data_IF_417954491614
#
_entry.id   IF_417954491614
#
_cell.length_a   1.000
_cell.length_b   1.000
_cell.length_c   1.000
_cell.angle_alpha   90.00
_cell.angle_beta   90.00
_cell.angle_gamma   90.00
#
_symmetry.space_group_name_H-M   'P 1'
#
loop_
_entity.id
_entity.type
_entity.pdbx_description
1 polymer ?
#
# COMPACT_ATOMS: atom_id res chain seq x y z
N UNK A 1 50.43 32.31 10.87
CA UNK A 1 49.93 30.75 10.40
C UNK A 1 48.57 31.26 9.94
N UNK A 2 48.40 30.84 8.62
CA UNK A 2 47.23 31.41 7.67
C UNK A 2 46.44 29.72 7.20
N UNK A 3 45.49 29.94 8.31
CA UNK A 3 44.49 28.79 7.55
C UNK A 3 43.68 28.77 6.29
N UNK A 4 44.20 28.13 5.43
CA UNK A 4 43.71 28.00 3.96
C UNK A 4 42.15 27.19 4.12
N UNK A 5 41.05 27.75 3.79
CA UNK A 5 39.58 27.34 4.11
C UNK A 5 39.71 26.22 2.77
N UNK A 6 38.99 24.99 3.11
CA UNK A 6 38.68 23.97 2.17
C UNK A 6 37.44 23.91 1.19
N UNK A 7 37.58 24.83 -0.10
CA UNK A 7 36.33 24.93 -0.92
C UNK A 7 35.89 23.29 -1.18
N UNK A 8 34.66 22.87 -0.51
CA UNK A 8 33.92 21.84 -0.63
C UNK A 8 33.21 21.48 -1.56
N UNK A 9 34.02 21.50 -2.95
CA UNK A 9 32.96 21.38 -4.09
C UNK A 9 32.83 20.07 -4.50
N UNK A 10 31.61 19.43 -3.97
CA UNK A 10 30.67 18.35 -4.26
C UNK A 10 30.16 19.50 -5.35
N UNK A 11 29.83 19.20 -6.47
CA UNK A 11 28.96 19.28 -7.12
C UNK A 11 27.85 18.29 -7.43
N UNK A 12 26.43 18.84 -6.39
CA UNK A 12 25.23 17.36 -6.32
C UNK A 12 24.58 17.65 -7.28
N UNK A 13 24.56 17.88 -8.12
CA UNK A 13 23.56 17.82 -9.30
C UNK A 13 24.02 16.78 -9.98
N UNK A 14 22.94 15.68 -10.14
CA UNK A 14 23.21 14.46 -10.98
C UNK A 14 22.51 14.75 -11.87
N UNK A 15 23.40 15.19 -13.31
CA UNK A 15 23.37 15.81 -14.23
C UNK A 15 21.62 15.23 -15.49
N UNK A 16 21.46 13.83 -14.52
CA UNK A 16 20.42 12.65 -15.11
C UNK A 16 19.47 12.46 -13.97
N UNK A 17 18.12 12.95 -14.28
CA UNK A 17 17.37 12.45 -12.84
C UNK A 17 16.33 11.33 -13.75
N UNK A 18 16.10 10.42 -13.69
CA UNK A 18 15.34 9.04 -14.18
C UNK A 18 14.02 8.84 -13.50
N UNK A 19 13.04 9.45 -14.40
CA UNK A 19 12.11 9.02 -13.57
C UNK A 19 11.41 7.78 -12.81
N UNK A 20 11.24 7.31 -11.66
CA UNK A 20 11.28 5.82 -11.60
C UNK A 20 9.24 5.55 -12.26
N UNK A 21 9.19 4.84 -13.11
CA UNK A 21 7.90 4.47 -13.81
C UNK A 21 6.94 4.01 -12.21
N UNK A 22 5.73 4.78 -12.30
CA UNK A 22 4.61 4.13 -10.95
C UNK A 22 4.50 2.86 -11.57
N UNK A 23 4.15 1.95 -10.68
CA UNK A 23 3.80 0.37 -10.56
C UNK A 23 2.72 0.53 -10.30
N UNK A 24 1.54 0.91 -10.73
CA UNK A 24 0.22 0.62 -9.95
C UNK A 24 -0.16 -0.76 -9.60
N UNK A 25 -1.26 -0.48 -8.58
CA UNK A 25 -1.53 -1.48 -7.89
C UNK A 25 -3.16 -1.97 -8.55
N UNK A 26 -3.66 -2.84 -8.81
CA UNK A 26 -5.01 -3.13 -8.76
C UNK A 26 -6.03 -3.38 -7.83
N UNK A 27 -6.83 -3.01 -7.54
CA UNK A 27 -7.81 -3.49 -6.65
C UNK A 27 -8.32 -5.56 -7.00
N UNK A 28 -8.39 -6.14 -6.23
CA UNK A 28 -8.82 -7.56 -6.17
C UNK A 28 -10.24 -7.22 -5.70
N UNK A 29 -10.05 -7.05 -4.44
CA UNK A 29 -11.07 -7.20 -3.59
C UNK A 29 -11.11 -6.03 -2.80
N UNK A 30 -12.57 -5.80 -2.37
CA UNK A 30 -12.67 -4.60 -1.27
C UNK A 30 -14.07 -4.60 -0.45
N UNK A 31 -14.01 -3.48 0.39
CA UNK A 31 -14.92 -3.57 1.50
C UNK A 31 -15.00 -4.95 2.08
N UNK A 32 -12.97 -5.61 2.34
CA UNK A 32 -13.34 -6.62 3.32
C UNK A 32 -13.65 -6.68 4.85
N UNK A 33 -14.33 -6.80 5.39
CA UNK A 33 -14.84 -6.94 7.12
C UNK A 33 -13.06 -7.27 7.31
N UNK A 34 -12.58 -6.71 8.42
CA UNK A 34 -11.67 -7.39 9.46
C UNK A 34 -11.72 -7.10 11.01
N UNK A 35 -11.21 -7.83 12.13
CA UNK A 35 -11.22 -8.01 12.96
C UNK A 35 -10.11 -8.20 13.89
N UNK A 36 -10.04 -7.62 15.22
CA UNK A 36 -9.07 -7.46 15.98
C UNK A 36 -8.77 -9.05 16.91
N UNK A 37 -9.43 -10.05 16.26
CA UNK A 37 -9.15 -11.12 17.24
C UNK A 37 -9.29 -12.36 15.93
N UNK A 38 -8.77 -13.35 16.49
CA UNK A 38 -8.45 -14.56 15.35
C UNK A 38 -9.98 -15.41 15.05
N UNK A 39 -10.66 -15.19 15.95
CA UNK A 39 -11.71 -16.04 16.12
C UNK A 39 -12.65 -15.34 14.58
N UNK A 40 -12.09 -13.95 14.35
CA UNK A 40 -13.03 -13.41 13.56
C UNK A 40 -14.55 -12.66 14.36
N UNK A 41 -14.38 -11.91 15.34
CA UNK A 41 -15.97 -11.64 16.42
C UNK A 41 -15.82 -10.41 16.65
N UNK A 42 -14.68 -9.55 16.78
CA UNK A 42 -14.64 -8.31 17.09
C UNK A 42 -13.90 -7.21 15.84
N UNK A 43 -15.78 -6.91 15.06
CA UNK A 43 -15.15 -6.35 13.66
C UNK A 43 -14.86 -4.81 14.00
N UNK A 44 -13.57 -4.30 13.55
CA UNK A 44 -13.02 -3.45 13.33
C UNK A 44 -14.03 -2.06 12.09
N UNK A 45 -15.33 -1.40 12.80
CA UNK A 45 -16.09 -0.80 12.16
C UNK A 45 -15.81 0.13 10.89
N UNK A 46 -14.60 1.20 11.78
CA UNK A 46 -14.26 2.36 10.69
C UNK A 46 -13.07 1.75 9.72
N UNK A 47 -12.91 1.01 8.92
CA UNK A 47 -12.13 0.59 8.14
C UNK A 47 -12.02 -0.87 7.65
N UNK A 48 -12.04 -1.06 5.96
CA UNK A 48 -12.40 -2.38 5.45
C UNK A 48 -10.90 -2.42 4.73
N UNK A 49 -10.54 -3.96 4.42
CA UNK A 49 -9.57 -4.39 3.57
C UNK A 49 -10.08 -4.14 2.10
N UNK A 50 -8.80 -3.73 1.75
CA UNK A 50 -8.53 -4.17 0.25
C UNK A 50 -7.41 -4.98 -0.16
N UNK A 51 -7.75 -5.95 -1.04
CA UNK A 51 -6.44 -6.78 -1.41
C UNK A 51 -6.20 -6.42 -2.71
N UNK A 52 -5.05 -6.25 -2.85
CA UNK A 52 -4.13 -5.57 -4.00
C UNK A 52 -3.29 -6.63 -4.80
N UNK A 53 -2.73 -6.58 -6.32
CA UNK A 53 -2.22 -6.68 -6.82
C UNK A 53 -1.19 -5.82 -7.18
N UNK A 54 0.15 -5.99 -7.67
CA UNK A 54 1.23 -5.26 -7.78
C UNK A 54 1.27 -5.74 -9.62
N UNK A 55 0.95 -4.38 -10.69
CA UNK A 55 0.99 -4.93 -11.87
C UNK A 55 2.18 -4.65 -12.34
N UNK A 56 3.51 -5.30 -11.49
CA UNK A 56 4.78 -4.72 -12.15
C UNK A 56 4.84 -6.25 -12.86
N UNK A 57 5.06 -5.83 -14.39
CA UNK A 57 5.70 -6.99 -15.25
C UNK A 57 6.95 -7.92 -15.59
N UNK A 58 8.12 -7.21 -14.70
CA UNK A 58 8.99 -7.51 -14.12
C UNK A 58 8.78 -8.76 -13.02
N UNK A 59 7.91 -8.77 -12.31
CA UNK A 59 7.41 -9.47 -10.90
C UNK A 59 6.95 -10.90 -11.57
N UNK A 60 7.62 -11.78 -11.41
CA UNK A 60 6.97 -13.60 -11.94
C UNK A 60 5.96 -14.14 -10.40
N UNK A 61 6.00 -13.30 -9.14
CA UNK A 61 4.95 -13.93 -7.87
C UNK A 61 4.27 -12.87 -8.03
N UNK A 62 3.15 -13.41 -8.51
CA UNK A 62 1.61 -12.33 -8.04
C UNK A 62 1.30 -12.50 -6.00
N UNK A 63 2.33 -11.58 -6.15
CA UNK A 63 1.63 -11.33 -4.30
C UNK A 63 0.99 -10.62 -4.10
N UNK A 64 0.41 -10.15 -3.26
CA UNK A 64 -1.44 -10.00 -3.10
C UNK A 64 -0.72 -9.13 -1.69
N UNK A 65 -0.96 -7.60 -1.88
CA UNK A 65 -1.11 -6.59 -0.50
C UNK A 65 -2.63 -6.98 0.38
N UNK A 66 -2.34 -6.95 1.11
CA UNK A 66 -3.74 -6.68 2.28
C UNK A 66 -3.63 -5.77 2.85
N UNK A 67 -3.99 -4.51 2.78
CA UNK A 67 -4.30 -3.41 3.68
C UNK A 67 -5.57 -2.42 4.01
N UNK A 68 -5.56 -2.07 5.08
CA UNK A 68 -6.84 -1.55 5.79
C UNK A 68 -6.93 0.06 5.30
N UNK A 69 -8.22 0.29 4.62
CA UNK A 69 -8.34 1.70 4.48
C UNK A 69 -9.76 2.10 4.84
N UNK A 70 -10.05 3.15 5.30
CA UNK A 70 -11.05 4.18 5.52
C UNK A 70 -11.94 4.65 4.27
N UNK A 71 -11.34 4.90 3.33
CA UNK A 71 -11.56 4.94 2.00
C UNK A 71 -12.26 3.50 1.00
N UNK A 72 -13.30 3.43 0.94
CA UNK A 72 -14.09 3.07 -0.16
C UNK A 72 -13.16 2.64 -1.67
N UNK A 73 -13.11 1.60 -1.99
CA UNK A 73 -12.67 1.39 -3.28
C UNK A 73 -13.68 -0.19 -3.92
N UNK A 74 -13.32 -0.06 -5.23
CA UNK A 74 -13.95 -1.10 -6.07
C UNK A 74 -12.83 -1.72 -6.64
N UNK A 75 -13.64 -3.44 -7.04
CA UNK A 75 -12.83 -4.24 -7.50
C UNK A 75 -12.45 -4.04 -8.63
N UNK A 76 -11.43 -3.64 -9.49
CA UNK A 76 -10.60 -3.20 -10.69
C UNK A 76 -9.82 -1.95 -11.11
N UNK A 77 -10.17 -1.20 -9.61
CA UNK A 77 -9.67 -0.03 -9.58
C UNK A 77 -8.49 0.16 -9.96
N UNK A 78 -7.73 0.46 -10.81
CA UNK A 78 -5.78 1.32 -10.33
C UNK A 78 -5.91 2.01 -9.64
N UNK A 79 -4.67 2.19 -8.72
CA UNK A 79 -4.36 3.14 -7.35
C UNK A 79 -2.85 3.16 -7.38
N UNK A 80 -2.33 4.02 -6.69
CA UNK A 80 -1.03 4.19 -6.10
C UNK A 80 -1.15 4.38 -5.12
N UNK A 81 0.24 3.20 -4.57
CA UNK A 81 0.69 3.62 -3.29
C UNK A 81 0.67 4.43 -2.36
N UNK A 82 0.21 4.41 -1.51
CA UNK A 82 0.49 5.56 -0.84
C UNK A 82 -0.48 4.91 1.12
N UNK A 83 0.23 6.06 2.16
CA UNK A 83 0.29 5.01 3.43
C UNK A 83 -0.02 6.79 4.66
N UNK A 84 -0.98 6.51 5.46
CA UNK A 84 -1.18 7.71 6.28
C UNK A 84 -1.13 7.20 7.67
N UNK A 85 0.28 7.59 8.31
CA UNK A 85 0.66 6.79 9.85
C UNK A 85 -0.01 7.55 10.48
N UNK A 86 -1.17 8.09 11.10
CA UNK A 86 -1.82 9.00 11.85
C UNK A 86 -2.64 7.99 12.36
N UNK A 87 -2.92 6.83 11.51
CA UNK A 87 -3.98 5.91 11.85
C UNK A 87 -3.29 4.86 11.97
N UNK A 88 -3.53 3.94 12.66
CA UNK A 88 -3.10 2.32 12.58
C UNK A 88 -3.70 1.36 13.27
N UNK A 89 -4.01 0.15 12.85
CA UNK A 89 -4.32 -1.07 13.78
C UNK A 89 -3.48 -2.51 13.88
N UNK A 90 -2.96 -2.90 15.00
CA UNK A 90 -2.44 -4.13 15.57
C UNK A 90 -2.62 -4.87 14.55
N UNK A 91 -2.44 -6.97 15.41
CA UNK A 91 -2.56 -7.65 14.79
C UNK A 91 -4.14 -7.86 14.63
N UNK A 92 -4.29 -8.16 13.27
CA UNK A 92 -5.92 -8.23 12.55
C UNK A 92 -5.90 -9.37 12.05
N UNK A 93 -7.03 -9.88 11.66
CA UNK A 93 -7.44 -11.10 10.83
C UNK A 93 -8.83 -10.87 9.80
N UNK A 94 -9.25 -11.68 9.05
CA UNK A 94 -9.78 -11.62 7.80
C UNK A 94 -10.63 -12.78 7.47
N UNK A 95 -11.70 -12.90 7.02
CA UNK A 95 -12.14 -14.32 6.29
C UNK A 95 -11.85 -13.56 4.67
N UNK A 96 -11.20 -14.24 4.05
CA UNK A 96 -10.43 -13.88 2.88
C UNK A 96 -12.02 -14.15 1.99
N UNK A 97 -12.20 -13.68 0.74
CA UNK A 97 -13.16 -13.37 0.07
C UNK A 97 -13.80 -15.15 -0.84
N UNK A 98 -12.06 -15.32 -1.47
CA UNK A 98 -12.53 -16.09 -2.66
C UNK A 98 -11.89 -17.97 -1.40
N UNK A 99 -11.08 -17.98 -0.08
CA UNK A 99 -10.99 -18.91 0.56
C UNK A 99 -12.01 -19.34 1.70
N UNK A 100 -12.31 -20.66 2.13
CA UNK A 100 -13.39 -20.87 3.70
C UNK A 100 -12.39 -20.49 4.40
N UNK A 101 -11.08 -20.05 4.68
CA UNK A 101 -10.18 -19.85 5.94
C UNK A 101 -10.41 -18.46 6.37
N UNK A 102 -9.75 -18.80 7.95
CA UNK A 102 -9.52 -16.77 8.37
C UNK A 102 -7.77 -16.86 8.11
N UNK A 103 -7.53 -15.85 8.32
CA UNK A 103 -6.34 -15.51 7.74
C UNK A 103 -5.66 -14.33 8.39
N UNK A 104 -4.65 -14.20 9.08
CA UNK A 104 -4.28 -13.13 9.65
C UNK A 104 -3.68 -11.85 8.84
N UNK A 105 -4.38 -10.67 8.81
CA UNK A 105 -3.67 -9.78 7.63
C UNK A 105 -2.68 -9.40 7.84
N UNK A 106 -2.50 -8.97 8.97
CA UNK A 106 -1.03 -8.39 9.48
C UNK A 106 -0.69 -7.91 11.34
N UNK A 107 0.37 -8.25 11.52
CA UNK A 107 0.46 -7.73 12.83
C UNK A 107 0.15 -6.48 13.06
N UNK A 108 0.98 -5.64 12.34
CA UNK A 108 0.82 -4.02 12.57
C UNK A 108 0.43 -3.56 11.02
N UNK A 109 -0.26 -2.64 10.67
CA UNK A 109 -0.38 -1.92 9.86
C UNK A 109 -1.16 -0.41 9.95
N UNK A 110 -1.04 0.60 9.07
CA UNK A 110 -0.96 1.77 9.20
C UNK A 110 -2.53 2.24 7.84
N UNK A 111 -3.31 3.18 8.12
CA UNK A 111 -4.16 3.22 6.86
C UNK A 111 -3.21 3.77 5.17
N UNK A 112 -4.51 2.61 4.54
CA UNK A 112 -3.83 2.65 2.89
C UNK A 112 -4.86 3.77 2.86
N UNK A 113 -4.05 5.21 2.13
CA UNK A 113 -4.86 5.87 1.21
C UNK A 113 -4.86 6.22 -0.12
N UNK A 114 -4.48 5.13 -1.10
CA UNK A 114 -4.22 5.15 -2.25
C UNK A 114 -5.18 5.99 -2.91
N UNK A 115 -4.13 6.63 -4.14
CA UNK A 115 -4.96 7.60 -5.03
C UNK A 115 -5.44 7.03 -6.09
N UNK A 116 -6.83 7.08 -6.59
CA UNK A 116 -7.30 6.38 -8.04
C UNK A 116 -6.14 6.76 -9.49
N UNK A 117 -5.78 5.86 -9.84
CA UNK A 117 -5.21 6.91 -11.10
C UNK A 117 -6.17 6.91 -12.18
N UNK A 118 -6.23 7.95 -12.73
CA UNK A 118 -7.53 8.09 -13.75
C UNK A 118 -6.56 7.37 -14.91
N UNK A 119 -7.45 6.33 -15.67
CA UNK A 119 -7.61 6.14 -16.76
C UNK A 119 -7.12 7.29 -17.91
N UNK A 120 -5.50 7.62 -17.91
CA UNK A 120 -4.92 8.54 -18.83
C UNK A 120 -5.29 7.81 -20.19
N UNK A 121 -6.41 8.11 -21.06
CA UNK A 121 -7.22 7.53 -22.06
C UNK A 121 -6.19 7.50 -23.23
N UNK A 122 -6.70 6.77 -24.17
CA UNK A 122 -6.32 6.33 -25.40
C UNK A 122 -5.95 7.11 -26.00
#
# INVERSE_FOLDING_TARGET
MSGKEATNSLDRDPGVTDEIPIVPYRVIHAEIPFYSDPECTQEVPEAKIAILEMLDPDDTIGELDVVPSRKKYEPGQLVRWSLNNKTGWEESWYRHPEKTEIERAWVYHVEFIGKLLKDQGT
#
